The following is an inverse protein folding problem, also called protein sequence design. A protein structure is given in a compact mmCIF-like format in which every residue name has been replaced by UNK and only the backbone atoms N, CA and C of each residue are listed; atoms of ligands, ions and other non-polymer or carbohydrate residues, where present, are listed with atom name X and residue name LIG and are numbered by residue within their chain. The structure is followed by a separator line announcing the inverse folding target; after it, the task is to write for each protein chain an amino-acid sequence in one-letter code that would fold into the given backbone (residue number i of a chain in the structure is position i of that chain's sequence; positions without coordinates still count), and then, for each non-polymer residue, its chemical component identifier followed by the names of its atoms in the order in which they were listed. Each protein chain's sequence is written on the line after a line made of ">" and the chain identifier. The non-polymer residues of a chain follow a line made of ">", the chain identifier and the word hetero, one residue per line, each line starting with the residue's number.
data_IF_912364262188
#
_entry.id   IF_912364262188
#
_cell.length_a   1.000
_cell.length_b   1.000
_cell.length_c   1.000
_cell.angle_alpha   90.00
_cell.angle_beta   90.00
_cell.angle_gamma   90.00
#
_symmetry.space_group_name_H-M   'P 1'
#
loop_
_entity.id
_entity.type
_entity.pdbx_description
1 polymer ?
#
# COMPACT_ATOMS: atom_id res chain seq x y z
N UNK A 1 -28.33 -9.51 -1.48
CA UNK A 1 -28.16 -8.26 -0.51
C UNK A 1 -26.66 -8.14 -0.68
N UNK A 2 -26.38 -6.84 -1.56
CA UNK A 2 -24.72 -6.74 -1.54
C UNK A 2 -24.34 -6.02 -0.56
N UNK A 3 -23.25 -6.36 0.00
CA UNK A 3 -22.53 -5.84 1.49
C UNK A 3 -21.56 -4.98 0.65
N UNK A 4 -22.26 -3.84 1.05
CA UNK A 4 -21.64 -2.55 1.07
C UNK A 4 -20.53 -2.64 2.12
N UNK A 5 -19.06 -2.14 1.17
CA UNK A 5 -17.89 -2.21 1.76
C UNK A 5 -18.23 -1.68 3.31
N UNK A 6 -17.08 -1.81 4.54
CA UNK A 6 -17.01 -0.42 4.95
C UNK A 6 -16.25 0.02 4.81
N UNK A 7 -16.86 1.84 4.62
CA UNK A 7 -15.08 2.56 4.01
C UNK A 7 -14.41 3.41 4.90
N UNK A 8 -15.22 3.01 6.03
CA UNK A 8 -14.31 3.50 7.05
C UNK A 8 -13.31 2.83 7.79
N UNK A 9 -13.48 1.57 7.79
CA UNK A 9 -12.59 1.15 8.04
C UNK A 9 -11.41 0.57 7.12
N UNK A 10 -11.27 0.30 5.70
CA UNK A 10 -10.74 0.57 4.77
C UNK A 10 -10.01 1.88 4.87
N UNK A 11 -10.53 2.95 4.86
CA UNK A 11 -9.85 3.99 4.99
C UNK A 11 -8.97 4.19 6.47
N UNK A 12 -8.79 3.68 7.32
CA UNK A 12 -8.48 3.29 8.52
C UNK A 12 -6.79 2.61 8.19
N UNK A 13 -6.96 1.24 7.18
CA UNK A 13 -5.91 0.28 6.97
C UNK A 13 -5.07 1.18 6.18
N UNK A 14 -5.48 2.27 5.15
CA UNK A 14 -4.56 3.08 3.64
C UNK A 14 -3.79 3.77 4.68
N UNK A 15 -4.46 4.65 5.77
CA UNK A 15 -3.57 5.40 6.42
C UNK A 15 -2.72 5.07 7.50
N UNK A 16 -2.97 3.48 7.93
CA UNK A 16 -1.93 3.02 8.78
C UNK A 16 -0.95 2.56 8.10
N UNK A 17 -1.15 1.95 6.56
CA UNK A 17 -0.05 1.09 6.07
C UNK A 17 0.59 2.51 4.80
N UNK A 18 0.26 3.45 4.84
CA UNK A 18 0.71 4.92 4.09
C UNK A 18 2.29 5.18 5.38
N UNK A 19 1.37 5.12 7.37
CA UNK A 19 2.48 5.30 7.98
C UNK A 19 3.61 4.31 8.12
N UNK A 20 2.93 3.21 8.28
CA UNK A 20 4.35 1.65 8.53
C UNK A 20 4.91 1.33 6.98
N UNK A 21 4.64 1.69 5.97
CA UNK A 21 5.47 1.76 4.61
C UNK A 21 6.49 2.74 4.50
N UNK A 22 6.19 3.90 5.53
CA UNK A 22 7.51 4.46 5.01
C UNK A 22 8.40 4.48 5.62
N UNK A 23 9.45 4.31 5.39
CA UNK A 23 11.21 4.74 4.81
C UNK A 23 11.78 5.75 5.13
N UNK A 24 12.38 6.31 6.06
CA UNK A 24 13.46 7.00 6.39
C UNK A 24 14.81 6.69 5.42
N UNK A 25 15.09 7.48 4.13
CA UNK A 25 15.87 6.90 3.65
C UNK A 25 16.67 8.10 3.43
N UNK A 26 17.82 8.24 3.56
CA UNK A 26 18.83 9.56 3.28
C UNK A 26 18.59 10.05 1.58
N UNK A 27 18.64 11.21 1.53
CA UNK A 27 17.69 12.08 0.43
C UNK A 27 18.67 11.56 -0.84
N UNK A 28 19.67 10.83 -1.29
CA UNK A 28 20.50 10.56 -2.36
C UNK A 28 20.22 9.53 -3.37
N UNK A 29 18.13 8.85 -3.04
CA UNK A 29 17.56 8.12 -4.18
C UNK A 29 16.35 8.70 -4.53
N UNK A 30 16.06 9.99 -4.45
CA UNK A 30 14.52 10.61 -4.78
C UNK A 30 14.96 11.51 -5.64
N UNK A 31 15.19 10.45 -7.15
CA UNK A 31 16.53 11.08 -8.13
C UNK A 31 15.00 11.85 -9.04
N UNK A 32 13.66 11.18 -9.20
CA UNK A 32 12.51 11.83 -9.79
C UNK A 32 11.32 11.73 -8.95
N UNK A 33 11.00 12.89 -8.10
CA UNK A 33 9.73 13.14 -7.38
C UNK A 33 8.78 12.64 -7.72
N UNK A 34 8.14 11.09 -7.71
CA UNK A 34 6.59 10.61 -8.12
C UNK A 34 5.75 10.27 -6.66
N UNK A 35 4.90 11.57 -7.00
CA UNK A 35 4.00 11.12 -5.05
C UNK A 35 3.58 9.94 -5.10
N UNK A 36 3.65 9.45 -3.98
CA UNK A 36 2.98 7.92 -3.55
C UNK A 36 1.93 8.42 -2.71
N UNK A 37 0.98 7.40 -3.31
CA UNK A 37 -0.41 6.96 -2.53
C UNK A 37 -0.40 5.61 -1.91
N UNK A 38 -1.16 5.58 -0.88
CA UNK A 38 -2.04 4.51 -0.74
C UNK A 38 -3.04 4.58 -0.31
N UNK A 39 -4.37 3.90 -1.32
CA UNK A 39 -5.27 3.47 -1.59
C UNK A 39 -5.93 2.28 -1.19
N UNK A 40 -7.35 2.00 -0.71
CA UNK A 40 -8.14 0.42 -0.35
C UNK A 40 -9.38 0.41 -0.92
N UNK A 41 -9.58 -1.02 -1.18
CA UNK A 41 -11.06 -0.69 -2.00
C UNK A 41 -11.11 -2.49 -2.21
N UNK A 42 -12.38 -2.57 -3.04
CA UNK A 42 -12.70 -4.36 -2.65
C UNK A 42 -11.66 -5.12 -3.74
N UNK A 43 -11.42 -6.15 -3.99
CA UNK A 43 -10.94 -7.08 -4.62
C UNK A 43 -10.39 -6.26 -6.06
N UNK A 44 -9.58 -6.43 -6.51
CA UNK A 44 -8.87 -5.82 -7.65
C UNK A 44 -8.90 -6.60 -9.38
N UNK A 45 -10.14 -6.35 -9.83
CA UNK A 45 -10.70 -6.64 -11.21
C UNK A 45 -10.31 -6.24 -12.27
N UNK A 46 -10.23 -6.19 -13.63
CA UNK A 46 -9.81 -5.34 -14.54
C UNK A 46 -9.99 -4.40 -14.79
N UNK A 47 -11.19 -3.99 -14.43
CA UNK A 47 -11.73 -2.79 -14.71
C UNK A 47 -11.41 -1.41 -13.11
N UNK A 48 -10.87 -1.83 -12.31
CA UNK A 48 -9.97 -1.22 -11.32
C UNK A 48 -8.53 -1.21 -11.64
N UNK A 49 -8.21 -2.49 -12.25
CA UNK A 49 -6.65 -2.45 -12.74
C UNK A 49 -6.33 -1.47 -13.79
N UNK A 50 -7.44 -1.27 -14.97
CA UNK A 50 -6.98 -0.66 -15.99
C UNK A 50 -7.26 1.02 -15.14
N UNK A 51 -8.18 1.33 -14.64
CA UNK A 51 -8.38 2.57 -13.75
C UNK A 51 -7.81 3.37 -13.05
N UNK A 52 -6.74 2.68 -11.98
CA UNK A 52 -5.52 3.03 -11.13
C UNK A 52 -3.95 2.92 -12.39
N UNK A 53 -4.05 1.81 -13.21
CA UNK A 53 -3.09 2.09 -14.10
C UNK A 53 -3.00 3.31 -14.77
N UNK A 54 -4.44 3.88 -15.60
CA UNK A 54 -4.37 5.05 -16.04
C UNK A 54 -4.48 6.31 -15.13
N UNK A 55 -4.74 6.11 -13.91
CA UNK A 55 -4.60 7.06 -13.03
C UNK A 55 -3.19 7.37 -12.58
N UNK A 56 -2.56 6.50 -12.55
CA UNK A 56 -0.93 6.12 -11.88
C UNK A 56 -0.25 7.39 -12.91
N UNK A 57 -0.55 7.15 -14.32
CA UNK A 57 0.17 7.42 -14.89
C UNK A 57 -0.18 8.87 -15.97
N UNK A 58 -1.45 9.31 -15.75
CA UNK A 58 -2.08 10.85 -15.55
C UNK A 58 -1.51 11.91 -14.36
N UNK A 59 -1.94 11.41 -13.44
CA UNK A 59 -1.33 12.05 -12.39
C UNK A 59 0.57 11.89 -11.80
N UNK A 60 1.12 11.29 -12.89
CA UNK A 60 2.56 10.94 -12.50
C UNK A 60 3.14 10.37 -11.02
N UNK A 61 1.99 9.58 -10.57
CA UNK A 61 2.31 9.05 -9.31
C UNK A 61 2.15 7.71 -9.02
N UNK A 62 2.68 7.33 -7.76
CA UNK A 62 2.54 5.61 -7.51
C UNK A 62 1.64 4.79 -6.62
N UNK A 63 1.26 4.52 -7.10
CA UNK A 63 -0.22 3.92 -6.09
C UNK A 63 -0.21 2.50 -5.71
N UNK A 64 -0.05 2.62 -3.82
CA UNK A 64 -0.42 1.11 -3.66
C UNK A 64 -1.93 1.29 -3.41
N UNK A 65 -2.49 -0.07 -3.99
CA UNK A 65 -3.66 -0.47 -3.64
C UNK A 65 -3.85 -1.65 -2.78
N UNK A 66 -4.53 -2.00 -2.04
CA UNK A 66 -4.91 -2.56 -0.61
C UNK A 66 -6.45 -3.21 -1.04
N UNK A 67 -6.29 -4.17 -1.32
CA UNK A 67 -7.76 -5.13 -1.49
C UNK A 67 -8.27 -5.59 0.02
N UNK A 68 -9.64 -5.76 -0.23
CA UNK A 68 -10.79 -6.12 1.01
C UNK A 68 -11.56 -7.01 0.48
N UNK A 69 -11.65 -8.00 0.80
CA UNK A 69 -12.97 -8.97 0.86
C UNK A 69 -14.42 -7.97 2.00
N UNK A 70 -15.52 -8.24 1.11
CA UNK A 70 -16.46 -7.63 1.25
C UNK A 70 -16.98 -8.28 2.62
N UNK A 71 -17.39 -7.13 3.59
CA UNK A 71 -17.36 -8.20 5.12
C UNK A 71 -16.65 -9.08 5.56
N UNK A 72 -15.28 -8.60 5.22
CA UNK A 72 -13.96 -9.15 6.10
C UNK A 72 -13.34 -8.19 6.11
N UNK A 73 -13.33 -6.64 5.86
CA UNK A 73 -12.66 -5.99 6.04
C UNK A 73 -11.78 -5.51 7.48
N UNK A 74 -12.40 -5.53 8.48
CA UNK A 74 -12.07 -5.63 9.66
C UNK A 74 -10.58 -6.71 9.89
N UNK A 75 -10.59 -7.66 9.18
CA UNK A 75 -9.31 -8.79 8.76
C UNK A 75 -8.45 -8.08 8.35
N UNK A 76 -8.19 -6.84 8.01
CA UNK A 76 -7.28 -6.30 7.29
C UNK A 76 -7.11 -6.68 5.72
N UNK A 77 -6.35 -5.94 5.04
CA UNK A 77 -6.53 -6.85 3.26
C UNK A 77 -5.72 -7.79 2.96
N UNK A 78 -6.66 -8.56 1.98
CA UNK A 78 -5.77 -9.55 1.49
C UNK A 78 -4.98 -9.53 0.80
N UNK A 79 -4.84 -9.08 -0.38
CA UNK A 79 -3.80 -8.60 -1.14
C UNK A 79 -3.40 -7.18 -1.42
N UNK A 80 -2.49 -7.11 -1.74
CA UNK A 80 -1.82 -5.35 -2.26
C UNK A 80 -1.25 -5.14 -3.51
N UNK A 81 -1.08 -4.27 -4.21
CA UNK A 81 -0.68 -4.19 -5.67
C UNK A 81 -0.22 -2.63 -5.73
N UNK A 82 0.46 -2.47 -6.67
CA UNK A 82 1.71 -1.42 -6.65
C UNK A 82 1.75 -0.87 -7.83
N UNK A 83 1.59 0.20 -8.68
CA UNK A 83 0.87 0.46 -9.78
C UNK A 83 2.35 2.35 -9.90
N UNK A 84 3.54 1.62 -10.57
CA UNK A 84 5.13 2.63 -10.27
C UNK A 84 4.39 3.33 -11.58
N UNK A 85 4.73 4.49 -11.83
CA UNK A 85 4.80 5.73 -12.92
C UNK A 85 6.65 5.66 -12.89
N UNK A 86 6.66 5.57 -13.95
CA UNK A 86 8.24 5.93 -14.27
C UNK A 86 8.55 6.50 -15.91
N UNK A 87 8.67 7.62 -16.00
CA UNK A 87 8.58 8.53 -17.43
C UNK A 87 8.05 8.41 -18.35
N UNK A 88 6.28 7.58 -18.04
CA UNK A 88 4.80 7.70 -18.80
C UNK A 88 5.13 6.18 -19.22
N UNK A 89 5.36 5.62 -18.36
CA UNK A 89 5.36 4.15 -18.09
C UNK A 89 4.63 3.91 -16.58
N UNK A 90 4.05 3.01 -16.74
CA UNK A 90 3.12 2.40 -15.24
C UNK A 90 3.55 1.00 -15.16
N UNK A 91 4.67 0.52 -14.46
CA UNK A 91 4.98 -0.79 -13.94
C UNK A 91 3.76 -1.44 -12.35
N UNK A 92 3.55 -2.37 -13.03
CA UNK A 92 2.14 -2.98 -11.95
C UNK A 92 2.33 -4.32 -11.67
N UNK A 93 2.44 -4.64 -10.67
CA UNK A 93 2.76 -5.52 -9.61
C UNK A 93 1.63 -6.27 -8.65
N UNK A 94 0.45 -6.92 -9.38
CA UNK A 94 -0.71 -7.00 -8.95
C UNK A 94 -0.65 -8.35 -7.75
N UNK A 95 0.33 -9.18 -7.78
CA UNK A 95 0.08 -9.47 -6.54
C UNK A 95 1.65 -9.64 -5.75
N UNK A 96 0.68 -9.01 -4.50
CA UNK A 96 2.09 -8.34 -3.47
C UNK A 96 1.68 -8.69 -2.26
N UNK A 97 2.12 -8.89 -0.94
CA UNK A 97 2.40 -9.23 0.19
C UNK A 97 2.16 -7.91 1.12
N UNK A 98 1.69 -8.17 2.12
CA UNK A 98 2.45 -6.98 3.35
C UNK A 98 3.51 -7.65 4.46
N UNK A 99 4.72 -7.55 4.25
CA UNK A 99 5.98 -7.90 5.24
C UNK A 99 6.17 -7.17 5.97
N UNK A 100 6.31 -7.60 7.18
CA UNK A 100 7.16 -7.41 8.42
C UNK A 100 8.34 -7.26 8.59
N UNK A 101 9.54 -6.62 9.35
CA UNK A 101 11.06 -7.32 9.67
C UNK A 101 10.69 -7.73 11.08
N UNK A 102 11.74 -7.97 11.75
CA UNK A 102 11.72 -8.55 13.61
C UNK A 102 11.78 -7.18 14.51
N UNK A 103 12.75 -6.52 13.89
CA UNK A 103 13.16 -5.16 14.58
C UNK A 103 12.46 -4.19 14.67
N UNK A 104 10.99 -4.30 14.02
CA UNK A 104 10.10 -3.37 13.92
C UNK A 104 10.02 -2.31 13.22
N UNK A 105 11.23 -2.68 12.15
CA UNK A 105 11.06 -1.51 11.20
C UNK A 105 9.89 -1.11 10.34
N UNK A 106 10.47 -0.85 8.85
CA UNK A 106 9.44 -0.34 8.28
C UNK A 106 8.44 -1.69 8.10
N UNK A 107 7.19 -1.30 7.33
CA UNK A 107 6.55 -2.38 6.24
C UNK A 107 7.04 -2.18 5.04
N UNK A 108 7.06 -3.82 4.39
CA UNK A 108 7.50 -3.57 3.15
C UNK A 108 6.34 -4.24 1.86
N UNK A 109 6.50 -4.04 0.76
CA UNK A 109 5.66 -4.44 -0.17
C UNK A 109 6.34 -5.26 -0.69
N UNK A 110 5.96 -6.81 -0.80
CA UNK A 110 6.59 -7.60 -1.74
C UNK A 110 5.67 -8.42 -2.67
N UNK A 111 6.51 -8.50 -4.41
CA UNK A 111 5.25 -8.99 -5.22
C UNK A 111 5.92 -10.59 -5.21
N UNK A 112 4.65 -10.99 -5.50
CA UNK A 112 5.08 -12.81 -5.66
C UNK A 112 6.09 -13.25 -6.70
N UNK A 113 6.38 -13.84 -6.63
CA UNK A 113 7.85 -14.51 -7.21
C UNK A 113 8.87 -13.17 -7.74
N UNK A 114 8.89 -12.41 -7.21
CA UNK A 114 10.48 -11.67 -7.66
C UNK A 114 11.24 -11.06 -6.45
N UNK A 115 12.65 -10.81 -6.41
CA UNK A 115 13.33 -10.86 -5.43
C UNK A 115 13.76 -9.12 -5.28
N UNK A 116 12.77 -8.32 -5.17
CA UNK A 116 12.49 -6.77 -4.66
C UNK A 116 11.49 -6.89 -3.81
N UNK A 117 11.78 -5.83 -3.13
CA UNK A 117 10.11 -5.06 -1.76
C UNK A 117 10.35 -3.42 -2.29
N UNK A 118 9.52 -3.11 -1.84
CA UNK A 118 8.69 -1.75 -1.79
C UNK A 118 8.75 -1.06 -0.64
N UNK A 119 9.03 -0.05 -0.42
CA UNK A 119 8.30 0.96 1.07
C UNK A 119 7.87 2.24 -0.09
N UNK A 120 8.33 3.41 1.34
CA UNK A 120 8.57 4.83 0.31
C UNK A 120 8.94 5.81 1.13
N UNK A 121 9.54 6.87 0.90
CA UNK A 121 10.47 8.08 1.44
C UNK A 121 9.19 9.20 1.69
N UNK A 122 8.26 9.12 1.43
CA UNK A 122 6.92 10.40 1.29
C UNK A 122 6.96 10.59 -0.07
N UNK A 123 8.07 11.07 -1.10
CA UNK A 123 8.54 11.35 -2.38
C UNK A 123 8.29 10.23 -3.52
N UNK A 124 8.83 9.12 -3.32
CA UNK A 124 8.16 7.85 -4.36
C UNK A 124 8.08 6.56 -3.49
N UNK A 125 7.79 5.19 -4.27
CA UNK A 125 8.08 4.15 -3.88
C UNK A 125 8.96 3.78 -4.30
N UNK A 126 10.21 3.54 -3.54
CA UNK A 126 11.45 3.10 -3.43
C UNK A 126 11.57 1.30 -3.48
N UNK A 127 12.42 1.08 -4.14
CA UNK A 127 12.48 -0.81 -4.42
C UNK A 127 13.92 -1.02 -4.06
N UNK A 128 14.05 -1.82 -3.40
CA UNK A 128 14.97 -2.76 -2.32
C UNK A 128 15.58 -3.55 -3.23
N UNK A 129 16.69 -3.97 -3.60
CA UNK A 129 17.36 -5.26 -4.27
C UNK A 129 17.81 -6.13 -3.07
N UNK A 130 16.47 -6.81 -2.63
CA UNK A 130 16.84 -8.11 -1.69
C UNK A 130 15.61 -8.33 -1.00
N UNK A 131 15.54 -9.54 -0.95
CA UNK A 131 14.45 -10.73 0.16
C UNK A 131 14.46 -10.02 1.54
N UNK A 132 13.57 -9.53 1.80
CA UNK A 132 13.78 -9.38 4.00
C UNK A 132 14.82 -10.77 4.24
N UNK A 133 15.59 -11.07 5.16
CA UNK A 133 16.26 -11.72 5.76
C UNK A 133 15.26 -12.19 6.42
N UNK A 134 14.66 -13.17 6.70
CA UNK A 134 13.74 -13.87 7.30
C UNK A 134 12.35 -14.76 6.79
N UNK A 135 11.56 -15.34 7.41
CA UNK A 135 10.63 -16.20 7.00
C UNK A 135 9.40 -14.74 6.67
N UNK A 136 9.16 -15.34 5.13
CA UNK A 136 8.22 -14.61 4.54
C UNK A 136 6.53 -15.28 5.11
N UNK A 137 6.46 -15.98 5.54
CA UNK A 137 5.38 -16.35 6.69
C UNK A 137 4.82 -15.57 7.82
N UNK A 138 5.63 -16.13 8.33
CA UNK A 138 6.14 -14.74 9.57
C UNK A 138 5.98 -13.34 9.44
N UNK A 139 6.45 -12.76 8.49
CA UNK A 139 6.88 -11.78 8.73
C UNK A 139 5.30 -11.51 7.53
N UNK A 140 4.65 -11.71 6.96
CA UNK A 140 3.01 -12.02 6.56
C UNK A 140 2.52 -11.36 8.18
N UNK A 141 2.35 -12.21 8.63
CA UNK A 141 1.73 -12.75 10.17
C UNK A 141 2.01 -11.46 10.69
N UNK A 142 3.07 -11.03 10.70
CA UNK A 142 3.64 -9.98 11.54
C UNK A 142 2.77 -8.49 11.34
N UNK A 143 2.75 -8.67 9.59
CA UNK A 143 2.41 -7.38 8.94
C UNK A 143 0.83 -7.23 9.05
N UNK A 144 0.32 -7.86 9.69
CA UNK A 144 -1.31 -8.18 9.38
C UNK A 144 -1.35 -7.59 10.65
N UNK A 145 -1.05 -8.56 11.86
CA UNK A 145 -0.90 -8.02 13.22
C UNK A 145 -0.53 -5.91 13.50
N UNK A 146 0.51 -6.07 13.23
CA UNK A 146 0.72 -4.62 12.94
C UNK A 146 -0.44 -3.91 12.68
N UNK A 147 -0.86 -4.12 10.71
CA UNK A 147 -1.69 -2.98 10.10
C UNK A 147 -2.68 -2.77 11.20
N UNK A 148 -3.78 -4.37 11.60
CA UNK A 148 -4.62 -4.04 12.08
C UNK A 148 -4.69 -3.06 14.15
N UNK A 149 -3.71 -3.53 14.36
CA UNK A 149 -3.37 -2.49 15.55
C UNK A 149 -3.37 -0.76 15.44
N UNK A 150 -2.19 -0.62 13.85
CA UNK A 150 -2.20 0.95 13.73
C UNK A 150 -3.64 0.83 12.93
N UNK A 151 -4.23 0.38 12.38
CA UNK A 151 -5.63 0.68 11.82
C UNK A 151 -6.58 1.45 12.79
N UNK A 152 -6.36 0.19 14.03
CA UNK A 152 -7.68 0.74 14.96
C UNK A 152 -7.21 1.91 15.80
N UNK A 153 -5.67 2.23 15.57
CA UNK A 153 -5.39 3.51 16.88
C UNK A 153 -5.27 4.87 15.85
N UNK A 154 -6.24 4.47 13.94
CA UNK A 154 -6.25 5.87 13.69
C UNK A 154 -7.38 6.35 14.03
N UNK A 155 -7.59 7.82 14.49
CA UNK A 155 -8.72 8.43 15.29
C UNK A 155 -9.72 9.09 13.99
N UNK A 156 -10.62 8.81 14.52
CA UNK A 156 -12.06 9.07 13.60
C UNK A 156 -11.94 10.26 12.90
N UNK A 157 -11.52 11.32 13.44
CA UNK A 157 -11.11 12.93 12.75
C UNK A 157 -9.95 12.68 11.77
N UNK A 158 -8.98 11.47 11.47
CA UNK A 158 -8.53 11.85 10.13
C UNK A 158 -9.36 10.70 9.17
N UNK A 159 -10.62 10.44 9.56
CA UNK A 159 -11.18 9.96 8.02
C UNK A 159 -12.15 11.02 7.79
N UNK A 160 -12.52 12.12 8.39
CA UNK A 160 -13.22 13.31 7.80
C UNK A 160 -12.76 13.81 6.57
N UNK A 161 -11.86 13.37 5.70
CA UNK A 161 -11.17 14.02 4.57
C UNK A 161 -11.37 12.99 3.57
N UNK A 162 -11.73 11.92 4.03
CA UNK A 162 -12.00 10.57 2.83
C UNK A 162 -13.35 10.01 2.34
N UNK A 163 -13.48 10.80 1.50
CA UNK A 163 -15.09 10.53 0.90
C UNK A 163 -14.74 9.96 -0.61
N UNK A 164 -13.27 9.71 -1.08
CA UNK A 164 -13.85 9.14 -2.55
C UNK A 164 -12.12 8.16 -2.86
N UNK A 165 -10.83 8.55 -2.84
CA UNK A 165 -9.65 8.15 -2.49
C UNK A 165 -8.62 9.83 -2.36
N UNK A 166 -7.52 8.80 -1.16
CA UNK A 166 -6.74 9.82 -0.64
C UNK A 166 -6.21 10.94 -2.03
N UNK A 167 -5.34 11.62 -1.86
CA UNK A 167 -4.23 12.34 -3.00
C UNK A 167 -2.93 12.06 -1.71
N UNK A 168 -2.36 12.04 -1.29
CA UNK A 168 -1.52 12.10 -0.17
C UNK A 168 -0.41 12.98 -0.48
N UNK A 169 -0.47 14.56 -0.98
CA UNK A 169 -0.02 15.22 -0.72
C UNK A 169 0.67 16.03 0.76
N UNK A 170 1.55 15.52 1.14
CA UNK A 170 2.06 15.77 2.60
C UNK A 170 2.82 17.33 2.18
#
# INVERSE_FOLDING_TARGET
>A
MTHQCNLETVNRFAIAAAKLLRHELDQEFAADGCSVIVIAGPALDKNLLDKWTIEAGEQQMDIVYLAFEAGREHLGPTSASIFAERSGVVFRFTDCALWSPKDDGPLLIMPFGLNVCFGHDDRALVSFPSRPNGSLRSGVARARLRLRLAANAVPSEHLRHVQTAWPLAA
#
